data_IF_040737803802
#
_entry.id   IF_040737803802
#
_cell.length_a   1.000
_cell.length_b   1.000
_cell.length_c   1.000
_cell.angle_alpha   90.00
_cell.angle_beta   90.00
_cell.angle_gamma   90.00
#
_symmetry.space_group_name_H-M   'P 1'
#
loop_
_entity.id
_entity.type
_entity.pdbx_description
1 polymer ?
#
# COMPACT_ATOMS: atom_id res chain seq x y z
N UNK A 1 -12.35 12.06 1.82
CA UNK A 1 -11.34 12.92 1.76
C UNK A 1 -10.13 12.13 2.37
N UNK A 2 -8.79 12.45 1.54
CA UNK A 2 -7.62 11.90 2.76
C UNK A 2 -7.64 12.64 3.41
N UNK A 3 -7.41 12.44 4.89
CA UNK A 3 -7.89 13.16 5.99
C UNK A 3 -6.26 14.34 6.39
N UNK A 4 -6.21 15.66 5.94
CA UNK A 4 -5.18 16.11 7.08
C UNK A 4 -5.73 16.13 8.63
N UNK A 5 -4.64 15.46 9.29
CA UNK A 5 -4.85 14.98 10.81
C UNK A 5 -4.52 16.69 10.81
N UNK A 6 -4.96 17.57 12.18
CA UNK A 6 -4.52 18.88 12.81
C UNK A 6 -3.58 17.90 14.20
N UNK A 7 -2.53 17.92 14.15
CA UNK A 7 -1.46 17.67 15.60
C UNK A 7 -0.36 18.84 15.47
N UNK A 8 -0.84 19.47 17.06
CA UNK A 8 0.21 20.23 17.26
C UNK A 8 1.27 19.62 18.88
N UNK A 9 2.46 18.33 18.60
CA UNK A 9 2.69 18.40 19.44
C UNK A 9 4.35 18.40 19.04
N UNK A 10 4.84 18.94 20.11
CA UNK A 10 6.38 18.73 20.22
C UNK A 10 7.12 18.09 20.86
N UNK A 11 6.89 17.24 21.40
CA UNK A 11 7.23 15.96 22.31
C UNK A 11 7.95 15.21 21.51
N UNK A 12 8.57 13.89 21.66
CA UNK A 12 9.25 12.97 20.93
C UNK A 12 9.24 11.82 21.68
N UNK A 13 8.88 10.91 20.83
CA UNK A 13 9.19 9.72 20.98
C UNK A 13 10.19 8.41 20.61
N UNK A 14 10.82 7.29 21.11
CA UNK A 14 11.31 6.11 20.35
C UNK A 14 10.51 5.32 19.76
N UNK A 15 11.28 4.79 18.83
CA UNK A 15 10.43 4.07 17.81
C UNK A 15 9.93 3.08 18.31
N UNK A 16 10.55 2.24 19.46
CA UNK A 16 10.67 0.54 20.64
C UNK A 16 8.95 1.49 21.56
N UNK A 17 8.91 2.17 21.72
CA UNK A 17 8.03 3.06 22.37
C UNK A 17 6.18 2.88 21.79
N UNK A 18 6.71 3.71 20.53
CA UNK A 18 5.98 4.21 19.81
C UNK A 18 5.26 2.27 19.00
N UNK A 19 6.10 1.31 18.98
CA UNK A 19 5.77 0.16 18.59
C UNK A 19 4.87 -0.57 19.95
N UNK A 20 5.85 -0.37 21.21
CA UNK A 20 4.38 -1.04 22.41
C UNK A 20 3.50 -0.11 22.12
N UNK A 21 3.10 1.12 22.00
CA UNK A 21 1.83 1.94 21.98
C UNK A 21 0.47 1.44 20.96
N UNK A 22 1.29 0.98 20.18
CA UNK A 22 0.47 0.43 18.61
C UNK A 22 -0.04 -0.80 18.82
N UNK A 23 1.31 -1.77 19.54
CA UNK A 23 0.87 -3.27 19.91
C UNK A 23 -0.46 -2.89 20.99
N UNK A 24 -0.55 -2.25 21.75
CA UNK A 24 -1.35 -2.10 22.61
C UNK A 24 -2.80 -1.53 22.44
N UNK A 25 -3.12 -1.39 21.13
CA UNK A 25 -4.00 -0.61 20.76
C UNK A 25 -5.40 -1.64 20.63
N UNK A 26 -5.29 -2.45 19.48
CA UNK A 26 -5.90 -3.00 18.70
C UNK A 26 -5.20 -4.58 17.97
N UNK A 27 -6.00 -5.84 17.87
CA UNK A 27 -5.48 -6.54 16.36
C UNK A 27 -5.20 -6.39 15.36
N UNK A 28 -6.07 -5.32 15.24
CA UNK A 28 -6.49 -4.82 13.58
C UNK A 28 -6.37 -3.33 13.88
N UNK A 29 -5.78 -2.29 13.04
CA UNK A 29 -5.49 -1.07 13.47
C UNK A 29 -6.94 -0.30 12.58
N UNK A 30 -8.25 -0.27 12.94
CA UNK A 30 -9.33 0.80 12.26
C UNK A 30 -8.99 2.03 11.85
N UNK A 31 -9.24 2.92 11.11
CA UNK A 31 -9.47 4.37 10.47
C UNK A 31 -9.39 5.03 12.09
N UNK A 32 -10.07 4.73 13.09
CA UNK A 32 -10.19 5.14 14.46
C UNK A 32 -8.94 5.12 14.91
N UNK A 33 -8.51 3.77 15.14
CA UNK A 33 -7.03 3.33 15.93
C UNK A 33 -5.98 4.84 14.81
N UNK A 34 -5.77 4.23 13.19
CA UNK A 34 -4.77 5.17 13.00
C UNK A 34 -4.75 6.74 13.58
N UNK A 35 -6.10 7.01 13.87
CA UNK A 35 -6.18 8.49 14.25
C UNK A 35 -5.83 8.34 15.24
N UNK A 36 -6.26 7.93 16.51
CA UNK A 36 -5.66 7.72 17.94
C UNK A 36 -4.07 8.17 17.55
N UNK A 37 -3.25 7.23 17.04
CA UNK A 37 -1.61 7.08 16.88
C UNK A 37 -1.36 8.31 16.16
N UNK A 38 -1.88 10.08 15.66
CA UNK A 38 -1.74 10.57 15.09
C UNK A 38 -0.71 11.48 15.68
N UNK A 39 -0.73 12.25 16.80
CA UNK A 39 -0.11 12.50 18.09
C UNK A 39 1.11 11.92 18.32
N UNK A 40 1.46 10.39 18.37
CA UNK A 40 2.79 9.73 18.83
C UNK A 40 3.21 9.26 17.34
N UNK A 41 2.80 9.43 15.96
CA UNK A 41 3.26 8.88 15.03
C UNK A 41 3.80 10.88 14.58
N UNK A 42 3.34 11.34 14.66
CA UNK A 42 4.00 13.28 14.83
C UNK A 42 5.39 13.51 16.00
N UNK A 43 5.38 12.66 17.14
CA UNK A 43 6.21 12.76 18.14
C UNK A 43 7.15 11.81 17.72
N UNK A 44 6.51 10.50 16.95
CA UNK A 44 8.18 9.59 16.05
C UNK A 44 9.13 10.86 15.26
N UNK A 45 8.00 11.45 14.61
CA UNK A 45 8.66 12.30 12.99
C UNK A 45 9.18 13.93 14.01
N UNK A 46 9.34 13.79 15.35
CA UNK A 46 10.02 14.95 15.81
C UNK A 46 11.24 14.51 16.50
N UNK A 47 11.72 13.03 16.63
CA UNK A 47 12.85 12.68 17.30
C UNK A 47 13.23 12.43 15.69
N UNK A 48 14.61 13.37 15.74
CA UNK A 48 15.54 13.23 14.34
C UNK A 48 16.79 12.32 14.66
N UNK A 49 16.95 11.55 15.98
CA UNK A 49 18.21 10.84 16.11
C UNK A 49 17.50 9.18 15.63
N UNK A 50 16.18 8.98 15.79
CA UNK A 50 15.47 7.64 15.83
C UNK A 50 16.38 6.94 13.82
N UNK A 51 15.80 7.72 13.23
CA UNK A 51 15.98 7.58 11.71
C UNK A 51 17.97 7.15 11.04
N UNK A 52 18.57 8.47 11.97
CA UNK A 52 20.01 8.55 11.97
C UNK A 52 20.27 7.16 12.69
N UNK A 53 20.19 6.82 13.87
CA UNK A 53 21.16 5.90 14.38
C UNK A 53 20.42 4.47 13.69
N UNK A 54 19.23 4.16 13.13
CA UNK A 54 18.96 3.05 12.37
C UNK A 54 19.73 2.94 11.13
N UNK A 55 19.65 4.17 9.95
CA UNK A 55 20.77 4.20 8.89
C UNK A 55 21.81 3.94 8.92
N UNK A 56 22.37 4.03 10.15
CA UNK A 56 23.99 3.99 10.91
C UNK A 56 23.65 2.47 11.04
N UNK A 57 23.13 1.82 11.95
CA UNK A 57 22.94 0.48 12.07
C UNK A 57 22.85 -0.23 11.11
N UNK A 58 21.99 0.27 9.86
CA UNK A 58 21.58 -0.61 8.52
C UNK A 58 23.52 -0.81 7.59
N UNK A 59 23.67 0.56 7.56
CA UNK A 59 25.53 1.04 7.11
C UNK A 59 26.08 0.05 7.38
N UNK A 60 26.47 -0.14 8.80
CA UNK A 60 27.12 -1.20 9.44
C UNK A 60 26.93 -2.53 9.06
N UNK A 61 25.86 -2.97 8.51
CA UNK A 61 26.17 -4.30 8.20
C UNK A 61 25.06 -4.22 6.72
N UNK A 62 25.70 -3.60 5.90
CA UNK A 62 25.06 -3.25 4.36
C UNK A 62 24.81 -4.91 3.61
N UNK A 63 25.16 -5.68 4.12
CA UNK A 63 25.59 -6.99 3.02
C UNK A 63 23.98 -7.38 3.69
N UNK A 64 23.34 -7.14 4.83
CA UNK A 64 22.30 -8.04 5.27
C UNK A 64 21.13 -6.67 5.29
N UNK A 65 21.36 -5.50 4.31
CA UNK A 65 20.20 -3.97 4.18
C UNK A 65 19.02 -4.83 3.99
N UNK A 66 17.61 -4.48 4.63
CA UNK A 66 16.52 -4.71 4.01
C UNK A 66 16.14 -6.12 3.41
N UNK A 67 16.99 -7.08 3.74
CA UNK A 67 16.95 -8.91 3.21
C UNK A 67 15.63 -8.87 3.12
N UNK A 68 14.58 -9.01 4.78
CA UNK A 68 13.47 -9.59 4.69
C UNK A 68 12.50 -8.31 4.43
N UNK A 69 12.50 -7.26 3.43
CA UNK A 69 11.70 -6.22 2.88
C UNK A 69 11.24 -6.76 1.74
N UNK A 70 9.92 -6.50 1.75
CA UNK A 70 9.08 -7.49 0.66
C UNK A 70 8.58 -6.47 -0.43
N UNK A 71 8.82 -4.84 0.44
CA UNK A 71 8.67 -3.85 -0.62
C UNK A 71 9.35 -2.87 -1.46
N UNK A 72 9.41 -2.10 -2.00
CA UNK A 72 10.36 -1.59 -3.17
C UNK A 72 11.65 -0.87 -2.55
N UNK A 73 12.53 -0.47 -3.27
CA UNK A 73 13.96 0.36 -2.49
C UNK A 73 14.15 1.91 -2.42
N UNK A 74 12.89 1.94 -2.26
CA UNK A 74 12.10 3.30 -1.82
C UNK A 74 11.61 2.68 -0.29
N UNK A 75 11.58 2.19 -0.27
CA UNK A 75 11.06 1.91 1.33
C UNK A 75 12.03 1.09 2.51
N UNK A 76 12.32 1.87 3.69
CA UNK A 76 13.46 1.31 4.64
C UNK A 76 12.07 0.87 5.82
N UNK A 77 11.71 -0.40 6.04
CA UNK A 77 11.12 -1.49 7.08
C UNK A 77 11.95 -1.09 8.24
N UNK A 78 11.08 -0.33 9.39
CA UNK A 78 11.58 0.18 10.41
C UNK A 78 11.46 -0.71 11.85
N UNK A 79 9.75 -1.26 11.85
CA UNK A 79 9.54 -2.40 12.56
C UNK A 79 8.14 -2.75 12.36
N UNK A 80 7.80 -3.08 13.19
CA UNK A 80 6.30 -3.06 13.59
C UNK A 80 5.77 -4.63 13.63
N UNK A 81 4.72 -5.29 14.40
CA UNK A 81 4.47 -6.29 14.54
C UNK A 81 4.07 -7.34 13.27
N UNK A 82 4.61 -8.46 13.36
CA UNK A 82 3.77 -9.25 12.05
C UNK A 82 2.88 -9.97 11.83
N UNK A 83 1.58 -9.53 10.74
CA UNK A 83 0.27 -9.80 11.11
C UNK A 83 -0.41 -7.93 11.35
N UNK A 84 -0.02 -7.75 12.38
CA UNK A 84 -0.69 -6.71 12.80
C UNK A 84 -0.45 -5.39 12.51
N UNK A 85 0.65 -5.16 12.37
CA UNK A 85 0.94 -3.46 11.18
C UNK A 85 2.57 -3.55 11.24
N UNK A 86 2.76 -2.53 10.16
CA UNK A 86 4.29 -2.30 10.02
C UNK A 86 4.20 -0.66 10.06
N UNK A 87 5.88 -0.30 10.55
CA UNK A 87 6.37 1.31 10.37
C UNK A 87 7.44 1.18 9.36
N UNK A 88 7.39 1.89 8.92
CA UNK A 88 8.12 2.04 7.57
C UNK A 88 8.75 3.84 7.28
N UNK A 89 9.76 4.12 6.71
CA UNK A 89 10.30 5.22 6.30
C UNK A 89 10.34 4.83 4.69
N UNK A 90 9.56 6.31 3.95
CA UNK A 90 9.88 6.08 2.62
C UNK A 90 10.29 7.39 2.51
N UNK A 91 11.68 7.03 1.25
CA UNK A 91 12.64 8.10 0.78
C UNK A 91 12.21 8.54 -0.73
N UNK A 92 11.58 9.43 -0.63
CA UNK A 92 11.46 10.45 -1.87
C UNK A 92 12.38 11.02 -2.54
N UNK A 93 12.95 10.86 -3.48
CA UNK A 93 14.18 11.41 -4.95
C UNK A 93 13.60 12.40 -5.06
N UNK A 94 14.08 13.77 -5.21
CA UNK A 94 13.83 14.47 -6.51
C UNK A 94 14.08 14.06 -7.96
N UNK A 95 13.53 14.98 -9.00
CA UNK A 95 13.71 14.50 -10.13
C UNK A 95 14.79 14.34 -10.73
N UNK A 96 15.66 15.62 -10.58
CA UNK A 96 16.93 15.12 -10.85
C UNK A 96 17.49 14.22 -10.40
N UNK A 97 17.25 13.33 -9.14
CA UNK A 97 17.89 12.49 -9.02
C UNK A 97 17.59 10.84 -9.92
N UNK A 98 16.26 10.88 -9.83
CA UNK A 98 15.56 9.68 -10.95
C UNK A 98 16.11 9.37 -12.40
N UNK A 99 16.62 10.21 -12.91
CA UNK A 99 17.58 10.19 -14.26
C UNK A 99 18.51 9.18 -13.84
N UNK A 100 19.41 9.50 -12.79
CA UNK A 100 20.78 8.39 -12.60
C UNK A 100 20.46 7.56 -12.07
N UNK A 101 19.20 6.98 -11.51
CA UNK A 101 18.94 5.31 -11.34
C UNK A 101 18.06 4.58 -12.23
N UNK A 102 17.94 5.65 -13.31
CA UNK A 102 17.52 4.79 -14.90
C UNK A 102 18.52 4.33 -15.77
N UNK A 103 19.51 5.13 -15.98
CA UNK A 103 20.99 4.93 -16.68
C UNK A 103 21.00 3.20 -17.10
N UNK A 104 20.62 2.38 -15.98
CA UNK A 104 20.94 1.29 -16.46
C UNK A 104 20.25 0.46 -17.28
N UNK A 105 18.62 1.30 -17.69
CA UNK A 105 17.58 0.57 -18.22
C UNK A 105 16.69 -0.03 -17.72
N UNK A 106 17.03 -0.14 -16.27
CA UNK A 106 15.62 -0.44 -15.57
C UNK A 106 14.74 0.70 -14.83
N UNK A 107 13.34 0.19 -15.42
CA UNK A 107 12.17 1.17 -14.71
C UNK A 107 12.28 1.62 -13.14
N UNK A 108 11.52 2.50 -13.13
CA UNK A 108 11.99 3.27 -11.65
C UNK A 108 11.11 2.21 -10.61
N UNK A 109 11.61 2.21 -9.87
CA UNK A 109 10.52 1.26 -8.70
C UNK A 109 9.91 2.02 -7.94
N UNK A 110 10.13 3.16 -8.58
CA UNK A 110 9.44 4.44 -7.83
C UNK A 110 7.77 4.58 -8.36
N UNK A 111 6.64 4.73 -7.11
CA UNK A 111 5.38 5.10 -7.63
C UNK A 111 4.83 6.28 -7.95
N UNK A 112 5.72 6.91 -8.69
CA UNK A 112 5.49 8.09 -9.48
C UNK A 112 5.19 8.58 -10.03
N UNK A 113 4.31 9.78 -10.46
CA UNK A 113 3.51 10.07 -11.72
C UNK A 113 2.45 8.79 -11.83
N UNK A 114 2.31 8.22 -11.20
CA UNK A 114 1.20 6.55 -11.43
C UNK A 114 0.29 7.47 -10.27
N UNK A 115 -1.24 7.12 -11.17
CA UNK A 115 -2.51 7.15 -10.29
C UNK A 115 -3.08 5.60 -9.43
N UNK A 116 -2.65 5.55 -8.01
CA UNK A 116 -3.31 4.37 -7.74
C UNK A 116 -4.17 4.68 -5.80
N UNK A 117 -4.32 3.19 -5.99
CA UNK A 117 -5.26 3.57 -4.68
C UNK A 117 -4.33 2.30 -3.79
N UNK A 118 -4.63 1.99 -2.17
CA UNK A 118 -4.33 0.89 -1.70
C UNK A 118 -5.38 0.37 -1.06
N UNK A 119 -4.96 -1.41 -0.58
CA UNK A 119 -5.94 -1.80 -0.53
C UNK A 119 -6.02 -1.80 1.33
N UNK A 120 -5.37 -0.86 1.75
CA UNK A 120 -5.15 -0.37 3.27
C UNK A 120 -5.45 0.66 3.82
N UNK A 121 -5.62 1.13 4.88
CA UNK A 121 -5.62 2.52 5.57
C UNK A 121 -3.64 2.72 5.97
N UNK A 122 -3.67 3.64 5.96
CA UNK A 122 -2.30 4.04 6.35
C UNK A 122 -2.16 5.38 6.77
N UNK A 123 -1.65 5.59 8.48
CA UNK A 123 -1.54 7.05 8.55
C UNK A 123 0.28 7.84 8.15
N UNK A 124 0.42 8.31 7.81
CA UNK A 124 1.85 9.09 7.39
C UNK A 124 1.92 10.36 7.31
N UNK A 125 3.16 11.12 8.03
CA UNK A 125 3.78 12.33 8.20
C UNK A 125 4.87 12.74 8.05
N UNK A 126 4.96 13.63 7.18
CA UNK A 126 6.52 13.61 7.00
C UNK A 126 7.61 14.14 7.81
N UNK A 127 8.40 13.51 7.39
CA UNK A 127 9.82 13.53 8.34
C UNK A 127 11.04 14.35 8.07
N UNK A 128 11.05 14.43 6.86
CA UNK A 128 12.59 15.53 6.02
C UNK A 128 11.97 16.21 5.00
N UNK A 129 12.29 17.72 5.09
CA UNK A 129 11.95 17.79 3.74
C UNK A 129 10.48 18.80 3.52
N UNK A 130 10.70 19.06 2.67
CA UNK A 130 9.37 19.81 1.79
C UNK A 130 8.30 18.98 1.39
N UNK A 131 8.32 17.26 1.30
CA UNK A 131 7.56 16.52 1.20
C UNK A 131 7.40 16.60 -0.43
N UNK A 132 6.84 15.35 -0.37
CA UNK A 132 6.97 15.28 -2.09
C UNK A 132 4.59 15.71 -2.30
N UNK A 133 4.73 16.24 -3.74
CA UNK A 133 3.48 16.70 -3.73
C UNK A 133 2.35 15.38 -4.48
N UNK A 134 1.22 15.84 -3.91
CA UNK A 134 0.45 14.65 -4.18
C UNK A 134 -0.81 15.26 -4.96
N UNK A 135 -1.59 14.78 -5.69
CA UNK A 135 -3.02 14.99 -6.00
C UNK A 135 -4.17 13.31 -5.14
N UNK A 136 -4.97 14.24 -5.08
CA UNK A 136 -5.76 13.23 -4.40
C UNK A 136 -6.91 12.96 -5.04
N UNK A 137 -7.85 12.24 -5.17
CA UNK A 137 -9.24 11.37 -5.71
C UNK A 137 -10.05 11.02 -5.02
N UNK A 138 -11.27 10.93 -4.84
CA UNK A 138 -11.95 10.03 -4.14
C UNK A 138 -12.72 8.80 -5.31
N UNK A 139 -12.55 7.85 -4.92
CA UNK A 139 -13.17 7.14 -5.91
C UNK A 139 -14.92 6.66 -5.04
N UNK A 140 -15.64 7.44 -5.24
CA UNK A 140 -16.80 7.03 -5.05
C UNK A 140 -17.78 5.81 -5.22
N UNK A 141 -17.45 4.74 -6.04
CA UNK A 141 -17.71 3.47 -6.59
C UNK A 141 -16.90 2.12 -5.61
N UNK A 142 -17.37 1.19 -6.11
CA UNK A 142 -16.54 -0.02 -6.00
C UNK A 142 -16.35 -0.45 -7.42
N UNK A 143 -15.22 -0.55 -7.82
CA UNK A 143 -14.73 -1.35 -8.82
C UNK A 143 -14.18 -2.72 -8.84
N UNK A 144 -14.92 -3.60 -9.86
CA UNK A 144 -14.02 -5.23 -9.82
C UNK A 144 -12.59 -5.04 -10.41
N UNK A 145 -11.99 -4.26 -10.74
CA UNK A 145 -10.44 -4.01 -11.21
C UNK A 145 -10.36 -4.73 -12.19
N UNK A 146 -11.51 -4.59 -13.50
CA UNK A 146 -10.92 -4.80 -14.72
C UNK A 146 -10.32 -3.90 -15.72
N UNK A 147 -9.22 -4.21 -16.76
CA UNK A 147 -8.76 -2.99 -16.95
C UNK A 147 -9.87 -2.51 -18.35
N UNK A 148 -9.78 -0.92 -18.25
CA UNK A 148 -11.16 -0.28 -18.99
C UNK A 148 -12.47 -0.48 -18.05
N UNK A 149 -12.43 -0.53 -16.95
CA UNK A 149 -13.80 -0.35 -16.07
C UNK A 149 -13.54 0.93 -15.91
N UNK A 150 -14.84 1.75 -16.07
CA UNK A 150 -15.08 2.87 -15.58
C UNK A 150 -15.11 3.38 -14.30
N UNK A 151 -14.57 4.62 -13.48
CA UNK A 151 -15.09 4.86 -12.49
C UNK A 151 -15.14 5.93 -12.05
N UNK A 152 -16.06 6.15 -10.94
CA UNK A 152 -16.33 7.72 -10.14
C UNK A 152 -15.20 8.01 -9.40
N UNK A 153 -14.25 9.20 -10.23
CA UNK A 153 -13.01 10.00 -9.81
C UNK A 153 -13.45 11.46 -9.33
N UNK A 154 -13.72 11.64 -8.45
CA UNK A 154 -13.59 13.21 -7.42
C UNK A 154 -11.97 13.63 -7.15
N UNK A 155 -11.93 14.50 -7.83
CA UNK A 155 -10.56 15.47 -7.58
C UNK A 155 -10.95 16.08 -6.16
N UNK A 156 -10.07 15.76 -5.27
CA UNK A 156 -10.17 16.51 -3.93
C UNK A 156 -9.23 17.59 -3.51
N UNK A 157 -8.02 17.64 -4.11
CA UNK A 157 -7.15 18.69 -3.77
C UNK A 157 -5.67 18.00 -4.32
N UNK A 158 -4.55 19.18 -4.47
CA UNK A 158 -3.42 19.07 -4.67
C UNK A 158 -2.35 19.25 -3.14
N UNK A 159 -1.77 18.90 -2.65
CA UNK A 159 -1.17 19.56 -1.68
C UNK A 159 0.32 18.74 -1.54
N UNK A 160 0.61 19.06 -0.49
CA UNK A 160 2.55 18.35 -0.06
C UNK A 160 2.10 18.29 1.22
N UNK A 161 3.36 17.27 1.30
CA UNK A 161 3.52 16.52 2.81
C UNK A 161 4.92 16.55 3.24
N UNK A 162 4.98 18.08 4.00
CA UNK A 162 6.16 18.84 4.37
C UNK A 162 6.30 18.04 5.84
N UNK A 163 7.45 18.55 6.47
CA UNK A 163 7.49 18.25 7.38
C UNK A 163 6.56 18.80 9.01
N UNK A 164 5.93 17.27 9.70
CA UNK A 164 5.20 17.23 10.59
C UNK A 164 3.38 17.49 10.45
N UNK A 165 3.64 17.47 8.94
CA UNK A 165 1.94 17.03 8.65
C UNK A 165 1.86 15.76 8.30
N UNK A 166 0.84 15.63 9.34
CA UNK A 166 0.06 14.21 9.05
C UNK A 166 -1.06 13.69 8.23
N UNK A 167 -1.19 12.85 7.58
CA UNK A 167 -2.48 12.30 6.35
C UNK A 167 -2.53 11.07 7.01
N UNK A 168 -3.83 11.12 6.51
CA UNK A 168 -4.36 9.64 6.58
C UNK A 168 -5.41 9.20 5.34
N UNK A 169 -4.77 7.94 4.78
CA UNK A 169 -5.11 7.48 3.27
C UNK A 169 -6.40 6.77 3.68
N UNK A 170 -7.22 6.15 3.04
CA UNK A 170 -8.25 5.19 3.26
C UNK A 170 -8.71 4.27 2.14
N UNK A 171 -8.46 2.96 2.52
CA UNK A 171 -8.07 1.94 1.90
C UNK A 171 -9.25 2.03 0.29
N UNK A 172 -8.92 1.61 -0.64
CA UNK A 172 -9.91 1.51 -1.76
C UNK A 172 -10.39 2.33 -2.32
N UNK A 173 -10.47 3.77 -1.51
CA UNK A 173 -11.14 4.95 -1.89
C UNK A 173 -10.40 6.32 -1.94
N UNK A 174 -9.34 6.98 -1.66
CA UNK A 174 -8.18 7.37 -1.66
C UNK A 174 -7.18 6.92 -3.06
N UNK A 175 -7.76 7.43 -4.28
CA UNK A 175 -7.10 7.35 -5.24
C UNK A 175 -5.60 8.54 -5.54
N UNK A 176 -4.70 8.25 -5.21
CA UNK A 176 -3.73 9.54 -5.38
C UNK A 176 -2.49 9.04 -6.72
N UNK A 177 -1.53 10.47 -6.54
CA UNK A 177 -0.37 10.17 -7.56
C UNK A 177 0.41 11.34 -6.80
N UNK A 178 1.55 10.57 -6.41
CA UNK A 178 2.95 11.48 -6.03
C UNK A 178 3.64 11.90 -6.85
N UNK A 179 4.07 12.99 -6.87
CA UNK A 179 5.16 13.48 -7.94
C UNK A 179 5.89 14.11 -6.81
N UNK A 180 6.97 13.89 -7.86
CA UNK A 180 8.58 13.90 -7.31
C UNK A 180 9.20 15.50 -6.73
N UNK A 181 9.64 14.99 -5.42
CA UNK A 181 10.27 16.58 -4.81
C UNK A 181 10.60 17.06 -5.70
N UNK A 182 10.83 18.70 -5.78
CA UNK A 182 11.61 19.50 -6.88
C UNK A 182 13.15 19.21 -6.54
N UNK A 183 13.13 19.93 -5.55
CA UNK A 183 14.45 20.50 -4.99
C UNK A 183 15.68 20.02 -4.27
N UNK A 184 15.17 19.00 -3.37
CA UNK A 184 16.03 17.72 -2.25
C UNK A 184 15.05 16.61 -1.89
N UNK A 185 15.65 15.63 -1.37
CA UNK A 185 15.46 14.40 -1.00
C UNK A 185 14.07 14.93 0.39
N UNK A 186 12.61 13.89 0.46
CA UNK A 186 12.30 13.83 1.35
C UNK A 186 11.91 12.32 1.79
N UNK A 187 11.72 12.13 3.49
CA UNK A 187 11.08 11.61 4.24
C UNK A 187 9.77 11.27 4.62
N UNK A 188 9.19 10.58 4.75
CA UNK A 188 8.03 10.38 5.53
C UNK A 188 8.25 8.90 6.11
N UNK A 189 7.06 8.74 7.27
CA UNK A 189 7.09 8.10 8.37
C UNK A 189 5.32 6.91 7.98
N UNK A 190 5.07 6.00 7.95
CA UNK A 190 4.16 5.64 7.90
C UNK A 190 3.73 4.07 8.56
N UNK A 191 2.94 4.88 9.46
CA UNK A 191 1.88 3.34 10.07
C UNK A 191 1.03 2.61 9.45
N UNK A 192 1.08 1.32 9.22
CA UNK A 192 -0.12 0.80 8.27
C UNK A 192 -0.13 -0.90 8.50
N UNK A 193 -1.55 -1.01 8.80
CA UNK A 193 -2.10 -2.40 9.15
C UNK A 193 -1.67 -3.08 7.62
N UNK A 194 -1.75 -5.02 8.33
CA UNK A 194 -1.49 -5.72 7.03
C UNK A 194 -3.14 -5.00 5.81
N UNK A 195 -2.56 -5.08 4.56
CA UNK A 195 -3.67 -5.22 3.49
C UNK A 195 -5.35 -5.98 4.12
N UNK A 196 -6.87 -5.40 3.49
CA UNK A 196 -7.44 -5.98 3.49
C UNK A 196 -8.30 -6.81 2.97
N UNK A 197 -8.07 -8.14 3.35
CA UNK A 197 -8.69 -9.54 2.39
C UNK A 197 -9.46 -9.09 1.57
N UNK A 198 -9.48 -9.50 0.39
CA UNK A 198 -10.23 -9.21 -0.78
C UNK A 198 -10.20 -8.57 -1.44
N UNK A 199 -9.52 -6.74 -1.13
CA UNK A 199 -9.55 -6.31 -1.71
C UNK A 199 -8.10 -5.90 -2.47
N UNK A 200 -8.22 -5.12 -3.28
CA UNK A 200 -6.36 -5.40 -4.35
C UNK A 200 -6.39 -3.98 -4.72
N UNK A 201 -5.54 -3.39 -5.28
CA UNK A 201 -4.41 -2.29 -5.43
C UNK A 201 -4.53 -1.93 -6.81
N UNK A 202 -5.49 -0.98 -7.34
CA UNK A 202 -5.25 -0.73 -8.50
C UNK A 202 -4.52 0.53 -9.24
N UNK A 203 -4.17 0.80 -10.53
CA UNK A 203 -3.66 2.01 -11.37
C UNK A 203 -4.39 2.08 -11.92
N UNK A 204 -5.24 3.58 -12.01
CA UNK A 204 -6.23 4.50 -12.66
C UNK A 204 -5.64 5.38 -14.22
N UNK A 205 -6.55 5.66 -14.59
CA UNK A 205 -6.44 6.79 -15.50
C UNK A 205 -6.93 7.85 -15.51
N UNK A 206 -6.59 8.86 -14.73
CA UNK A 206 -7.27 9.82 -14.42
C UNK A 206 -8.24 10.74 -15.64
N UNK A 207 -7.71 10.90 -16.62
CA UNK A 207 -7.68 11.75 -18.14
C UNK A 207 -9.26 10.60 -18.53
N UNK A 208 -8.92 9.39 -18.18
CA UNK A 208 -10.05 8.57 -19.02
C UNK A 208 -11.04 8.18 -17.93
N UNK A 209 -10.50 8.32 -16.67
CA UNK A 209 -11.37 8.26 -15.79
C UNK A 209 -12.28 6.46 -15.57
N UNK A 210 -10.99 5.54 -15.66
CA UNK A 210 -10.86 3.78 -15.75
C UNK A 210 -9.86 3.26 -14.77
N UNK A 211 -9.73 2.36 -14.36
CA UNK A 211 -9.02 1.25 -14.10
C UNK A 211 -8.04 1.18 -15.27
N UNK A 212 -6.83 1.31 -15.14
CA UNK A 212 -5.34 0.48 -16.14
C UNK A 212 -4.75 -0.97 -15.82
N UNK A 213 -4.82 -1.29 -14.39
CA UNK A 213 -4.22 -2.51 -14.46
C UNK A 213 -4.56 -2.96 -12.83
N UNK A 214 -4.26 -3.97 -12.14
CA UNK A 214 -3.96 -4.15 -10.24
C UNK A 214 -2.71 -3.62 -10.42
N UNK A 215 -2.44 -3.20 -9.47
CA UNK A 215 -0.58 -2.62 -9.09
C UNK A 215 -0.19 -4.03 -8.23
N UNK A 216 -0.47 -4.34 -7.11
CA UNK A 216 -0.32 -5.62 -6.26
C UNK A 216 -1.63 -6.31 -6.64
N UNK A 217 -1.27 -7.53 -7.23
CA UNK A 217 -2.41 -8.64 -7.06
C UNK A 217 -1.67 -9.68 -5.75
N UNK A 218 -2.29 -9.30 -4.82
CA UNK A 218 -2.07 -10.76 -3.29
C UNK A 218 -2.30 -11.41 -3.77
N UNK A 219 -3.59 -11.81 -4.53
CA UNK A 219 -4.39 -12.62 -5.41
C UNK A 219 -3.79 -13.02 -6.68
N UNK A 220 -2.85 -12.58 -7.35
CA UNK A 220 -2.07 -13.34 -8.31
C UNK A 220 -1.67 -14.62 -8.18
N UNK A 221 -0.90 -15.19 -7.18
CA UNK A 221 -0.43 -16.34 -6.76
C UNK A 221 -1.71 -17.29 -6.64
N UNK A 222 -2.84 -16.92 -5.80
CA UNK A 222 -4.37 -17.73 -5.44
C UNK A 222 -4.64 -18.19 -7.15
N UNK A 223 -4.81 -16.82 -8.09
CA UNK A 223 -5.51 -17.51 -9.54
C UNK A 223 -4.97 -18.36 -10.42
N UNK A 224 -3.43 -18.05 -9.93
CA UNK A 224 -2.13 -19.16 -10.41
C UNK A 224 -2.11 -20.36 -10.24
N UNK A 225 -2.33 -20.97 -8.98
CA UNK A 225 -2.68 -22.05 -7.96
C UNK A 225 -4.39 -22.58 -8.52
N UNK A 226 -4.88 -21.78 -8.69
CA UNK A 226 -6.41 -22.01 -9.32
C UNK A 226 -5.82 -22.57 -11.08
N UNK A 227 -5.23 -21.66 -11.62
CA UNK A 227 -5.16 -22.14 -13.02
C UNK A 227 -4.75 -23.15 -13.20
N UNK A 228 -3.55 -23.67 -12.24
CA UNK A 228 -2.61 -24.64 -12.14
C UNK A 228 -3.57 -26.04 -11.82
N UNK A 229 -4.36 -25.69 -10.86
CA UNK A 229 -5.99 -27.10 -10.46
C UNK A 229 -6.43 -27.27 -11.33
N UNK A 230 -7.33 -26.68 -12.29
CA UNK A 230 -8.03 -26.76 -13.50
C UNK A 230 -6.84 -27.68 -14.32
N UNK A 231 -5.49 -27.40 -14.60
CA UNK A 231 -5.02 -27.86 -15.40
C UNK A 231 -4.55 -29.57 -15.33
N UNK A 232 -4.04 -29.54 -13.47
CA UNK A 232 -2.94 -30.37 -13.17
C UNK A 232 -3.78 -31.82 -12.18
N UNK A 233 -4.62 -31.08 -11.41
CA UNK A 233 -5.31 -31.87 -10.47
C UNK A 233 -6.73 -33.29 -10.68
N UNK A 234 -6.91 -33.97 -10.29
CA UNK A 234 -7.95 -34.94 -10.54
C UNK A 234 -9.44 -33.92 -9.40
N UNK A 235 -10.34 -34.76 -9.99
CA UNK A 235 -11.84 -34.81 -9.29
C UNK A 235 -11.84 -34.14 -7.60
N UNK A 236 -10.47 -34.34 -6.88
CA UNK A 236 -10.50 -34.10 -5.70
C UNK A 236 -10.48 -32.63 -5.47
N UNK A 237 -10.38 -31.49 -6.34
CA UNK A 237 -10.24 -30.33 -6.24
C UNK A 237 -11.72 -29.71 -6.07
N UNK A 238 -12.47 -29.92 -6.85
CA UNK A 238 -13.69 -29.34 -7.95
C UNK A 238 -14.46 -28.77 -6.69
N UNK A 239 -14.58 -29.60 -5.50
CA UNK A 239 -15.47 -29.04 -4.21
C UNK A 239 -15.07 -27.70 -3.72
N UNK A 240 -13.58 -28.08 -3.36
CA UNK A 240 -12.59 -26.59 -3.24
C UNK A 240 -12.71 -25.51 -3.79
N UNK A 241 -12.94 -25.72 -5.52
CA UNK A 241 -12.90 -24.98 -6.67
C UNK A 241 -14.31 -24.50 -6.52
N UNK A 242 -15.38 -24.71 -6.16
CA UNK A 242 -16.97 -24.56 -6.29
C UNK A 242 -17.11 -23.84 -4.37
N UNK A 243 -16.39 -24.06 -3.60
CA UNK A 243 -16.50 -23.30 -2.46
C UNK A 243 -15.93 -22.29 -2.55
N UNK A 244 -14.89 -22.04 -3.09
CA UNK A 244 -14.50 -20.58 -3.87
C UNK A 244 -14.98 -19.56 -4.02
N UNK A 245 -15.55 -20.50 -5.49
CA UNK A 245 -16.21 -19.44 -6.56
C UNK A 245 -17.12 -19.21 -6.38
N UNK A 246 -18.02 -19.68 -4.61
CA UNK A 246 -18.98 -19.09 -3.60
C UNK A 246 -19.02 -18.27 -3.28
N UNK A 247 -18.06 -18.36 -2.59
CA UNK A 247 -17.81 -17.77 -1.33
C UNK A 247 -16.42 -17.38 -0.41
N UNK A 248 -15.36 -16.90 -1.55
CA UNK A 248 -14.19 -16.31 -1.38
C UNK A 248 -14.80 -14.50 -1.68
N UNK A 249 -14.43 -13.96 -0.52
CA UNK A 249 -14.59 -12.38 -0.67
C UNK A 249 -13.54 -12.09 -1.64
N UNK A 250 -12.73 -12.02 -2.57
CA UNK A 250 -12.59 -11.38 -3.65
C UNK A 250 -13.22 -11.74 -4.95
N UNK A 251 -14.17 -10.80 -5.43
CA UNK A 251 -14.87 -11.36 -6.85
C UNK A 251 -13.85 -11.66 -7.85
N UNK A 252 -12.43 -11.31 -7.77
CA UNK A 252 -11.55 -11.84 -8.76
C UNK A 252 -11.04 -13.28 -8.48
N UNK A 253 -10.55 -13.50 -7.46
CA UNK A 253 -10.66 -15.13 -6.86
C UNK A 253 -11.90 -15.89 -7.46
N UNK A 254 -12.70 -15.70 -6.76
CA UNK A 254 -14.25 -16.27 -7.10
C UNK A 254 -14.34 -16.65 -8.95
N UNK A 255 -14.46 -15.13 -9.65
CA UNK A 255 -13.58 -15.81 -11.20
C UNK A 255 -13.08 -16.37 -11.78
N UNK A 256 -11.86 -16.61 -10.95
CA UNK A 256 -10.35 -17.66 -11.22
C UNK A 256 -10.89 -19.21 -11.18
N UNK A 257 -11.82 -18.98 -9.81
CA UNK A 257 -11.99 -20.53 -10.11
C UNK A 257 -13.34 -21.20 -10.49
N UNK A 258 -14.31 -20.25 -10.63
CA UNK A 258 -14.92 -20.47 -12.06
C UNK A 258 -14.57 -20.69 -13.36
N UNK A 259 -13.46 -19.80 -13.80
CA UNK A 259 -12.92 -20.50 -15.19
C UNK A 259 -11.92 -21.99 -15.17
N UNK A 260 -11.56 -22.10 -13.77
CA UNK A 260 -10.83 -23.17 -13.47
C UNK A 260 -11.67 -24.46 -13.68
N UNK A 261 -13.09 -24.22 -12.97
CA UNK A 261 -14.53 -25.17 -13.17
C UNK A 261 -14.97 -25.19 -14.12
N UNK A 262 -15.42 -23.97 -14.90
CA UNK A 262 -15.56 -24.18 -16.83
C UNK A 262 -14.69 -25.21 -17.75
N UNK A 263 -13.56 -24.92 -17.53
CA UNK A 263 -12.18 -25.92 -17.96
C UNK A 263 -12.77 -27.11 -17.92
N UNK A 264 -12.54 -27.96 -16.75
CA UNK A 264 -12.40 -29.33 -16.49
C UNK A 264 -13.78 -30.12 -16.12
N UNK A 265 -14.38 -29.15 -14.93
CA UNK A 265 -15.90 -29.47 -14.86
C UNK A 265 -17.16 -28.48 -15.31
N UNK A 266 -17.25 -28.36 -16.54
CA UNK A 266 -18.59 -27.66 -17.41
C UNK A 266 -19.74 -27.38 -16.47
N UNK A 267 -20.18 -28.56 -15.97
CA UNK A 267 -21.21 -29.00 -15.28
C UNK A 267 -21.49 -28.31 -14.06
N UNK A 268 -20.20 -27.95 -13.14
CA UNK A 268 -20.12 -27.85 -11.78
C UNK A 268 -20.13 -25.91 -11.86
N UNK A 269 -19.31 -25.43 -13.18
CA UNK A 269 -19.46 -24.37 -13.13
C UNK A 269 -20.52 -23.35 -13.27
N UNK A 270 -22.06 -23.96 -13.51
CA UNK A 270 -23.05 -23.53 -14.00
C UNK A 270 -23.43 -23.45 -12.50
N UNK A 271 -23.34 -23.74 -11.55
CA UNK A 271 -23.74 -23.94 -10.04
C UNK A 271 -22.91 -22.89 -9.06
N UNK A 272 -21.69 -22.16 -10.00
CA UNK A 272 -20.98 -21.32 -9.10
C UNK A 272 -21.28 -19.77 -9.80
#
# INVERSE_FOLDING_TARGET
>A
MAITVDVACNDTIELSEFIELVDKTSDRLSIDDLLSHAQHLQMLSNNRKFLVDHIVAELKNIHDYQRSNGWNSQIIVLGGVPGKFAVRANVWLPRRMLHRTNADGRKPQFSFEQAHDHNYDFLTVGYHGRGYETEIWENAGECAGEAGERVDLKFLERTTLPEHKVMLYRASKDVHVQLPPQDDFSISLNLLPPPVRGREQYLFDFERSVVTQKFLADSLGQQWLMEAAGHLCDDNISDVLLAISTSHASEQTRRAARRSLARRWPGLADEA
#
